data_IF_687774706085
#
_entry.id   IF_687774706085
#
_cell.length_a   1.000
_cell.length_b   1.000
_cell.length_c   1.000
_cell.angle_alpha   90.00
_cell.angle_beta   90.00
_cell.angle_gamma   90.00
#
_symmetry.space_group_name_H-M   'P 1'
#
loop_
_entity.id
_entity.type
_entity.pdbx_description
1 polymer ?
#
# COMPACT_ATOMS: atom_id res chain seq x y z
N UNK A 1 -18.57 -9.42 -1.29
CA UNK A 1 -16.82 -9.57 -1.69
C UNK A 1 -16.24 -10.35 -0.33
N UNK A 2 -15.31 -11.17 -0.66
CA UNK A 2 -14.81 -11.78 0.67
C UNK A 2 -14.32 -9.96 1.83
N UNK A 3 -14.86 -9.79 3.10
CA UNK A 3 -14.59 -8.61 3.87
C UNK A 3 -13.02 -9.19 4.58
N UNK A 4 -12.04 -7.92 3.90
CA UNK A 4 -10.63 -7.97 4.22
C UNK A 4 -10.48 -7.08 5.20
N UNK A 5 -9.87 -7.04 6.76
CA UNK A 5 -9.66 -6.23 7.34
C UNK A 5 -8.06 -5.86 6.89
N UNK A 6 -8.25 -4.64 6.52
CA UNK A 6 -6.45 -4.04 6.40
C UNK A 6 -5.94 -4.38 8.11
N UNK A 7 -4.49 -5.03 7.65
CA UNK A 7 -4.10 -5.25 8.86
C UNK A 7 -2.30 -4.13 9.54
N UNK A 8 -1.93 -4.13 8.15
CA UNK A 8 -0.51 -3.39 7.93
C UNK A 8 -0.12 -2.87 6.83
N UNK A 9 0.77 -2.18 6.55
CA UNK A 9 2.15 -1.77 5.25
C UNK A 9 3.12 -2.92 5.86
N UNK A 10 3.62 -3.51 5.16
CA UNK A 10 5.04 -4.18 5.16
C UNK A 10 6.14 -4.24 4.33
N UNK A 11 7.02 -4.06 4.62
CA UNK A 11 8.10 -3.28 4.00
C UNK A 11 8.37 -2.45 2.86
N UNK A 12 7.47 -0.84 3.07
CA UNK A 12 7.77 0.03 2.04
C UNK A 12 9.03 0.24 1.72
N UNK A 13 9.22 0.35 0.30
CA UNK A 13 10.16 1.09 -0.32
C UNK A 13 10.11 2.50 -1.01
N UNK A 14 11.12 3.48 -0.50
CA UNK A 14 10.67 4.77 -1.46
C UNK A 14 11.50 5.23 -1.99
N UNK A 15 11.35 5.51 -3.40
CA UNK A 15 12.41 5.97 -4.54
C UNK A 15 11.86 7.34 -4.51
N UNK A 16 12.93 8.13 -5.04
CA UNK A 16 12.44 9.57 -5.27
C UNK A 16 12.31 9.74 -6.89
N UNK A 17 11.57 10.28 -7.41
CA UNK A 17 11.22 10.11 -9.08
C UNK A 17 11.11 11.26 -9.73
N UNK A 18 11.51 12.18 -10.15
CA UNK A 18 11.53 13.76 -10.25
C UNK A 18 10.73 14.37 -8.65
N UNK A 19 9.96 15.01 -9.06
CA UNK A 19 8.73 15.88 -7.97
C UNK A 19 8.21 14.49 -7.10
N UNK A 20 7.96 13.32 -8.05
CA UNK A 20 6.73 12.27 -7.07
C UNK A 20 8.10 10.94 -6.01
N UNK A 21 7.45 10.72 -5.42
CA UNK A 21 7.81 9.04 -5.44
C UNK A 21 7.05 8.00 -5.29
N UNK A 22 8.09 6.89 -6.29
CA UNK A 22 7.41 5.59 -6.79
C UNK A 22 7.50 4.93 -5.30
N UNK A 23 6.60 4.11 -4.51
CA UNK A 23 6.39 3.29 -3.52
C UNK A 23 6.06 1.76 -3.83
N UNK A 24 7.20 0.97 -3.39
CA UNK A 24 6.77 -0.26 -3.25
C UNK A 24 6.63 -0.67 -2.36
N UNK A 25 5.71 -1.28 -1.85
CA UNK A 25 4.87 -1.67 -0.32
C UNK A 25 4.25 -2.88 -0.80
N UNK A 26 4.21 -3.67 0.35
CA UNK A 26 3.05 -4.91 0.26
C UNK A 26 2.06 -4.54 1.63
N UNK A 27 0.82 -4.92 0.94
CA UNK A 27 0.01 -5.13 2.15
C UNK A 27 -0.80 -5.88 2.80
N UNK A 28 -0.75 -6.36 4.03
CA UNK A 28 -1.09 -7.34 4.76
C UNK A 28 -2.63 -7.22 4.78
N UNK A 29 -3.25 -7.85 4.74
CA UNK A 29 -4.97 -8.26 4.98
C UNK A 29 -5.32 -9.24 6.00
N UNK A 30 -6.22 -9.36 6.84
CA UNK A 30 -6.66 -10.62 7.43
C UNK A 30 -7.86 -10.66 6.98
N UNK A 31 -8.57 -12.01 6.30
CA UNK A 31 -9.89 -12.74 5.99
C UNK A 31 -10.63 -12.46 7.27
N UNK A 32 -11.80 -11.75 7.44
CA UNK A 32 -12.49 -11.45 8.55
C UNK A 32 -13.27 -12.83 8.98
N UNK A 33 -13.46 -13.80 7.85
CA UNK A 33 -13.88 -14.90 8.68
C UNK A 33 -12.95 -16.08 8.91
N UNK A 34 -12.24 -16.61 8.13
CA UNK A 34 -11.08 -17.35 8.34
C UNK A 34 -9.97 -16.96 9.26
N UNK A 35 -9.80 -15.74 9.51
CA UNK A 35 -8.44 -15.15 9.85
C UNK A 35 -7.39 -15.55 9.12
N UNK A 36 -7.30 -15.64 7.84
CA UNK A 36 -6.44 -16.09 7.21
C UNK A 36 -5.45 -14.97 6.65
N UNK A 37 -4.28 -14.64 6.79
CA UNK A 37 -3.50 -13.84 5.92
C UNK A 37 -3.20 -13.62 4.34
N UNK A 38 -3.62 -12.73 4.07
CA UNK A 38 -3.26 -12.32 2.77
C UNK A 38 -2.18 -11.26 2.42
N UNK A 39 -1.35 -11.12 1.52
CA UNK A 39 -0.43 -10.14 1.68
C UNK A 39 -0.35 -10.38 0.01
N UNK A 40 -0.36 -9.03 -0.32
CA UNK A 40 -0.47 -8.58 -1.58
C UNK A 40 0.11 -7.15 -2.14
N UNK A 41 1.28 -7.36 -3.13
CA UNK A 41 2.26 -6.41 -3.46
C UNK A 41 1.56 -5.08 -4.59
N UNK A 42 1.82 -3.78 -4.02
CA UNK A 42 1.26 -2.43 -4.88
C UNK A 42 2.85 -1.44 -4.91
N UNK A 43 2.68 -1.27 -6.33
CA UNK A 43 3.34 -0.17 -6.86
C UNK A 43 2.69 0.68 -6.74
N UNK A 44 3.04 2.16 -6.17
CA UNK A 44 2.25 3.46 -6.09
C UNK A 44 2.99 4.71 -6.57
N UNK A 45 2.62 5.53 -7.05
CA UNK A 45 3.72 6.63 -7.20
C UNK A 45 2.43 8.35 -6.95
N UNK A 46 3.79 8.85 -5.64
CA UNK A 46 2.29 9.67 -4.47
C UNK A 46 3.47 11.13 -4.66
N UNK A 47 2.68 11.79 -5.27
CA UNK A 47 2.89 13.17 -5.56
C UNK A 47 2.36 14.44 -3.83
N UNK A 48 3.12 15.29 -3.44
CA UNK A 48 2.92 16.15 -2.07
C UNK A 48 2.71 17.57 -3.13
N UNK A 49 1.47 17.82 -2.82
CA UNK A 49 0.93 19.02 -2.45
C UNK A 49 1.08 20.01 -1.31
N UNK A 50 -0.02 19.79 -1.19
CA UNK A 50 -0.06 19.88 0.93
C UNK A 50 -0.16 18.38 1.53
N UNK A 51 -0.58 17.38 0.81
CA UNK A 51 -0.61 16.16 1.21
C UNK A 51 -0.17 15.16 0.30
N UNK A 52 0.64 13.97 1.00
CA UNK A 52 0.23 12.97 0.20
C UNK A 52 -0.66 12.37 -0.66
N UNK A 53 -0.66 12.25 -1.92
CA UNK A 53 -1.69 11.92 -2.80
C UNK A 53 -1.30 10.59 -3.74
N UNK A 54 -1.75 9.71 -3.92
CA UNK A 54 -1.88 8.23 -5.15
C UNK A 54 -2.41 8.65 -6.25
N UNK A 55 -1.15 9.11 -7.11
CA UNK A 55 -1.42 9.50 -8.79
C UNK A 55 -1.05 8.55 -9.51
N UNK A 56 -0.65 7.75 -9.46
CA UNK A 56 -0.50 6.48 -10.19
C UNK A 56 -0.11 5.17 -9.52
#
# INVERSE_FOLDING_TARGET
GRDYLYSELVNPIFIKDGDNVKVKVAVKFIDNQTKATQVSQYELVLHKDSNWKIVG
#
